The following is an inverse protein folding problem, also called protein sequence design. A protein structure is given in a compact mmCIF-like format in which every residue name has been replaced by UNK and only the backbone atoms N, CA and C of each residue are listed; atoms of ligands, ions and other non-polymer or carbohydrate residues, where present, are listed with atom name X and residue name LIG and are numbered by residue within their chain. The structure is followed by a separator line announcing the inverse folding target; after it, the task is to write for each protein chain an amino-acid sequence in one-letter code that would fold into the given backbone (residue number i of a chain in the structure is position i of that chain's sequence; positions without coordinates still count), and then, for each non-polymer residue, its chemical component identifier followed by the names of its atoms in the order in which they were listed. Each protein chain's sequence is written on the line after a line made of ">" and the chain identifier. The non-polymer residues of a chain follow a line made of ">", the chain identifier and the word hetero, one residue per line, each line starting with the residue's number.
data_IF_928686781185
#
_entry.id   IF_928686781185
#
_cell.length_a   1.000
_cell.length_b   1.000
_cell.length_c   1.000
_cell.angle_alpha   90.00
_cell.angle_beta   90.00
_cell.angle_gamma   90.00
#
_symmetry.space_group_name_H-M   'P 1'
#
loop_
_entity.id
_entity.type
_entity.pdbx_description
1 polymer ?
#
# COMPACT_ATOMS: atom_id res chain seq x y z
N UNK A 1 32.63 -38.59 -41.51
CA UNK A 1 32.53 -38.53 -42.91
C UNK A 1 30.63 -37.38 -42.83
N UNK A 2 30.49 -36.58 -43.65
CA UNK A 2 30.16 -35.81 -43.97
C UNK A 2 28.14 -35.53 -43.71
N UNK A 3 27.71 -34.48 -43.34
CA UNK A 3 28.06 -33.02 -43.87
C UNK A 3 27.28 -32.18 -43.13
N UNK A 4 27.34 -31.12 -43.35
CA UNK A 4 26.94 -29.37 -42.28
C UNK A 4 25.17 -29.52 -43.19
N UNK A 5 24.49 -28.77 -42.52
CA UNK A 5 23.45 -27.69 -43.06
C UNK A 5 23.30 -26.53 -42.67
N UNK A 6 23.28 -25.51 -43.56
CA UNK A 6 23.85 -24.36 -44.28
C UNK A 6 22.36 -23.42 -43.80
N UNK A 7 22.66 -22.16 -42.95
CA UNK A 7 21.71 -21.21 -43.08
C UNK A 7 21.41 -20.33 -43.92
N UNK A 8 19.91 -20.03 -43.67
CA UNK A 8 19.64 -18.34 -44.32
C UNK A 8 18.69 -17.99 -43.55
N UNK A 9 19.29 -17.26 -42.49
CA UNK A 9 18.00 -15.39 -42.16
C UNK A 9 18.67 -14.47 -42.82
N UNK A 10 17.98 -13.92 -43.71
CA UNK A 10 18.35 -12.63 -44.94
C UNK A 10 18.91 -11.19 -43.85
N UNK A 11 20.08 -11.11 -43.71
CA UNK A 11 20.82 -10.12 -43.82
C UNK A 11 21.42 -9.23 -44.99
N UNK A 12 20.04 -8.10 -45.06
CA UNK A 12 19.75 -7.26 -45.91
C UNK A 12 20.98 -5.97 -45.31
N UNK A 13 22.34 -6.04 -45.14
CA UNK A 13 23.28 -5.11 -44.73
C UNK A 13 24.09 -4.67 -46.17
N UNK A 14 23.84 -3.28 -46.40
CA UNK A 14 24.49 -2.56 -47.10
C UNK A 14 24.22 -1.06 -46.81
N UNK A 15 25.05 -0.60 -45.79
CA UNK A 15 25.66 0.73 -45.77
C UNK A 15 27.21 0.93 -45.77
N UNK A 16 27.36 1.45 -47.48
CA UNK A 16 28.51 2.51 -47.27
C UNK A 16 28.85 3.14 -46.68
N UNK A 17 30.03 3.44 -45.98
CA UNK A 17 30.79 4.76 -45.64
C UNK A 17 31.24 5.51 -46.55
N UNK A 18 30.23 6.59 -46.67
CA UNK A 18 30.44 7.74 -48.45
C UNK A 18 31.22 9.21 -47.13
N UNK A 19 32.23 8.93 -46.38
CA UNK A 19 32.54 10.15 -45.73
C UNK A 19 32.60 11.56 -47.22
N UNK A 20 31.73 12.57 -47.19
CA UNK A 20 31.45 13.56 -47.70
C UNK A 20 31.68 14.92 -46.63
N UNK A 21 32.79 15.41 -46.93
CA UNK A 21 32.98 16.54 -46.30
C UNK A 21 31.98 18.05 -46.78
N UNK A 22 31.84 18.38 -46.23
CA UNK A 22 31.54 19.82 -46.30
C UNK A 22 30.12 20.29 -45.89
N UNK A 23 29.61 21.71 -45.01
CA UNK A 23 29.14 22.32 -44.95
C UNK A 23 27.16 22.31 -44.27
N UNK A 24 26.66 23.44 -43.65
CA UNK A 24 25.97 23.39 -41.73
C UNK A 24 24.65 23.05 -42.28
N UNK A 25 24.01 21.70 -41.66
CA UNK A 25 22.59 21.82 -41.78
C UNK A 25 22.76 21.02 -40.11
N UNK A 26 22.73 21.24 -39.68
CA UNK A 26 22.01 20.81 -38.48
C UNK A 26 20.58 20.61 -37.92
N UNK A 27 20.43 19.50 -39.00
CA UNK A 27 19.42 18.28 -38.78
C UNK A 27 20.42 16.92 -37.60
N UNK A 28 19.72 17.16 -36.40
CA UNK A 28 19.77 16.23 -35.49
C UNK A 28 18.90 14.91 -36.24
N UNK A 29 19.76 14.03 -36.71
CA UNK A 29 18.67 12.82 -36.97
C UNK A 29 18.71 11.89 -35.49
N UNK A 30 17.72 11.85 -34.72
CA UNK A 30 17.58 11.16 -33.65
C UNK A 30 17.32 9.48 -34.53
N UNK A 31 18.40 8.96 -34.41
CA UNK A 31 18.33 7.43 -34.24
C UNK A 31 17.41 6.79 -33.54
N UNK A 32 16.55 6.57 -34.05
CA UNK A 32 15.59 5.74 -32.68
C UNK A 32 16.34 4.28 -32.68
N UNK A 33 16.81 4.30 -31.92
CA UNK A 33 16.99 2.52 -31.14
C UNK A 33 15.83 2.18 -31.32
N UNK A 34 15.89 0.82 -31.96
CA UNK A 34 15.35 -0.07 -32.09
C UNK A 34 15.13 -0.69 -30.84
N UNK A 35 14.11 -0.73 -29.86
CA UNK A 35 14.12 -1.14 -28.32
C UNK A 35 13.54 -2.44 -28.01
N UNK A 36 15.22 -3.13 -28.17
CA UNK A 36 15.38 -4.94 -28.28
C UNK A 36 16.21 -5.08 -26.69
N UNK A 37 15.85 -5.78 -25.64
CA UNK A 37 16.54 -6.26 -24.68
C UNK A 37 15.58 -6.38 -23.16
N UNK A 38 16.02 -6.82 -22.48
CA UNK A 38 15.16 -6.99 -21.25
C UNK A 38 14.78 -5.35 -20.69
N UNK A 39 13.70 -5.57 -19.71
CA UNK A 39 13.17 -4.15 -19.56
C UNK A 39 14.52 -3.80 -18.36
N UNK A 40 14.20 -2.01 -18.44
CA UNK A 40 15.57 -1.63 -17.11
C UNK A 40 14.31 -0.76 -16.74
N UNK A 41 15.10 0.16 -15.45
CA UNK A 41 14.17 1.41 -14.66
C UNK A 41 14.49 2.52 -15.84
N UNK A 42 13.22 2.78 -16.10
CA UNK A 42 12.99 4.39 -16.72
C UNK A 42 12.70 4.07 -18.15
N UNK A 43 12.33 2.19 -18.55
CA UNK A 43 12.10 1.87 -20.02
C UNK A 43 10.35 2.54 -19.65
N UNK A 44 9.88 3.02 -21.24
CA UNK A 44 8.55 3.46 -21.06
C UNK A 44 8.00 1.95 -21.70
N UNK A 45 6.72 1.77 -21.27
CA UNK A 45 6.35 0.66 -21.59
C UNK A 45 4.54 1.11 -22.11
N UNK A 46 4.25 -0.01 -22.87
CA UNK A 46 2.69 0.10 -23.60
C UNK A 46 1.96 -1.49 -22.94
N UNK A 47 0.96 -1.09 -22.08
CA UNK A 47 0.14 -2.52 -21.92
C UNK A 47 -0.84 -2.86 -22.90
N UNK A 48 -0.39 -4.51 -23.43
CA UNK A 48 -0.94 -5.21 -24.18
C UNK A 48 -1.69 -6.25 -24.13
N UNK A 49 -2.90 -5.71 -23.96
CA UNK A 49 -3.64 -6.95 -22.65
C UNK A 49 -2.79 -7.14 -21.04
N UNK A 50 -2.35 -8.30 -21.09
CA UNK A 50 -2.05 -8.79 -19.68
C UNK A 50 -0.54 -8.50 -19.71
N UNK A 51 0.41 -8.06 -20.82
CA UNK A 51 1.55 -7.54 -20.79
C UNK A 51 1.80 -6.31 -21.27
N UNK A 52 3.37 -6.30 -20.86
CA UNK A 52 3.76 -4.73 -21.21
C UNK A 52 4.69 -5.05 -22.68
N UNK A 53 4.45 -4.17 -23.59
CA UNK A 53 5.39 -3.74 -24.59
C UNK A 53 6.19 -2.94 -24.50
N UNK A 54 7.66 -3.13 -24.46
CA UNK A 54 8.59 -1.90 -24.52
C UNK A 54 8.72 -1.35 -25.62
N UNK A 55 8.34 0.37 -25.69
CA UNK A 55 8.21 1.31 -26.59
C UNK A 55 9.23 2.91 -26.09
N UNK A 56 8.89 3.30 -27.71
CA UNK A 56 10.04 4.71 -27.22
C UNK A 56 9.11 5.54 -25.94
N UNK A 57 9.90 6.06 -25.32
CA UNK A 57 8.80 7.20 -24.17
C UNK A 57 8.23 8.23 -25.08
N UNK A 58 8.79 8.70 -26.15
CA UNK A 58 7.70 9.66 -27.22
C UNK A 58 7.22 9.36 -27.63
N UNK A 59 6.75 7.74 -27.40
CA UNK A 59 5.76 7.18 -28.40
C UNK A 59 4.10 7.89 -27.47
N UNK A 60 3.29 8.02 -28.36
CA UNK A 60 2.08 8.57 -27.27
C UNK A 60 1.07 7.58 -26.64
N UNK A 61 1.56 6.19 -27.20
CA UNK A 61 1.08 5.33 -26.30
C UNK A 61 1.88 5.08 -24.73
N UNK A 62 2.96 5.32 -24.63
CA UNK A 62 3.70 4.73 -24.02
C UNK A 62 2.83 5.52 -22.20
N UNK A 63 2.51 4.53 -21.97
CA UNK A 63 1.27 5.01 -20.64
C UNK A 63 2.03 4.75 -19.43
N UNK A 64 3.20 3.91 -19.51
CA UNK A 64 3.78 3.44 -18.28
C UNK A 64 5.30 3.47 -18.22
N UNK A 65 5.85 3.11 -17.28
CA UNK A 65 7.43 3.17 -17.10
C UNK A 65 7.38 2.41 -16.04
N UNK A 66 8.82 1.57 -16.17
CA UNK A 66 9.48 0.92 -14.98
C UNK A 66 10.31 1.71 -13.81
N UNK A 67 9.75 1.11 -12.93
CA UNK A 67 10.18 2.29 -11.66
C UNK A 67 11.26 1.40 -10.85
N UNK A 68 11.26 -0.16 -10.72
CA UNK A 68 12.72 -0.87 -10.56
C UNK A 68 12.38 -2.29 -11.10
N UNK A 69 13.53 -2.80 -10.50
CA UNK A 69 13.20 -4.55 -10.15
C UNK A 69 13.15 -4.82 -9.12
N UNK A 70 12.52 -6.16 -8.66
CA UNK A 70 12.24 -6.72 -7.33
C UNK A 70 12.98 -7.98 -7.09
N UNK A 71 13.75 -8.69 -6.09
CA UNK A 71 13.83 -10.10 -5.98
C UNK A 71 15.22 -10.03 -5.37
N UNK A 72 15.41 -11.42 -5.24
CA UNK A 72 16.98 -11.73 -4.80
C UNK A 72 18.03 -10.69 -5.66
N UNK A 73 19.00 -9.77 -4.82
CA UNK A 73 19.68 -9.13 -6.01
C UNK A 73 19.90 -7.58 -5.85
N UNK A 74 18.32 -7.34 -5.56
CA UNK A 74 17.54 -5.88 -5.44
C UNK A 74 17.22 -5.21 -4.59
N UNK A 75 17.14 -4.09 -4.90
CA UNK A 75 17.54 -3.17 -3.29
C UNK A 75 16.31 -3.58 -2.34
N UNK A 76 15.07 -3.93 -3.21
CA UNK A 76 13.63 -4.15 -2.59
C UNK A 76 13.17 -5.77 -3.43
N UNK A 77 12.51 -6.68 -1.77
CA UNK A 77 12.24 -7.82 -2.20
C UNK A 77 11.23 -7.66 -2.79
N UNK A 78 9.97 -6.92 -2.95
CA UNK A 78 8.88 -7.24 -3.67
C UNK A 78 8.60 -6.28 -4.31
N UNK A 79 7.83 -5.75 -5.51
CA UNK A 79 7.40 -4.29 -5.94
C UNK A 79 6.30 -3.63 -5.38
N UNK A 80 5.44 -4.32 -4.31
CA UNK A 80 5.03 -3.08 -3.20
C UNK A 80 5.95 -1.99 -2.50
N UNK A 81 6.64 -2.79 -2.29
CA UNK A 81 7.80 -1.53 -1.47
C UNK A 81 8.35 -0.54 -2.41
N UNK A 82 8.33 -0.80 -4.20
CA UNK A 82 8.85 0.60 -4.73
C UNK A 82 7.77 1.01 -4.81
N UNK A 83 8.10 2.49 -4.94
CA UNK A 83 7.08 3.86 -4.45
C UNK A 83 6.18 4.42 -5.91
N UNK A 84 4.95 4.57 -6.04
CA UNK A 84 4.15 4.45 -7.26
C UNK A 84 4.23 3.24 -8.17
N UNK A 85 4.44 2.28 -7.51
CA UNK A 85 4.17 0.63 -8.50
C UNK A 85 2.05 0.70 -7.81
N UNK A 86 2.20 -0.15 -9.50
CA UNK A 86 0.39 -0.29 -9.63
C UNK A 86 0.53 -1.51 -9.89
N UNK A 87 1.37 -2.35 -10.55
CA UNK A 87 1.12 -3.17 -11.63
C UNK A 87 2.95 -4.11 -11.15
N UNK A 88 2.86 -5.30 -11.01
CA UNK A 88 4.34 -6.26 -11.13
C UNK A 88 3.78 -7.09 -11.71
N UNK A 89 4.90 -7.65 -12.90
CA UNK A 89 4.93 -9.01 -13.73
C UNK A 89 6.31 -9.63 -13.65
N UNK A 90 6.43 -10.98 -13.39
CA UNK A 90 7.47 -11.67 -13.72
C UNK A 90 8.49 -12.01 -15.19
N UNK A 91 9.99 -11.35 -14.71
CA UNK A 91 10.18 -11.01 -16.50
C UNK A 91 11.84 -12.22 -16.11
N UNK A 92 12.33 -12.85 -16.73
CA UNK A 92 14.01 -13.43 -16.64
C UNK A 92 14.42 -13.48 -14.94
N UNK A 93 13.61 -14.06 -14.45
CA UNK A 93 14.29 -14.23 -12.82
C UNK A 93 14.01 -13.52 -11.73
N UNK A 94 13.14 -12.10 -12.15
CA UNK A 94 13.14 -10.92 -11.02
C UNK A 94 11.40 -10.61 -11.30
N UNK A 95 10.72 -9.46 -10.63
CA UNK A 95 9.84 -9.12 -10.68
C UNK A 95 9.73 -7.62 -10.92
N UNK A 96 9.26 -7.06 -12.27
CA UNK A 96 9.36 -5.75 -12.53
C UNK A 96 8.54 -4.85 -11.86
N UNK A 97 8.59 -3.91 -11.55
CA UNK A 97 7.63 -3.31 -10.54
C UNK A 97 7.28 -1.88 -11.81
N UNK A 98 6.60 -1.31 -11.90
CA UNK A 98 5.83 -1.00 -12.87
C UNK A 98 4.97 0.27 -12.48
N UNK A 99 4.51 1.59 -13.06
CA UNK A 99 3.56 2.34 -12.72
C UNK A 99 3.32 3.02 -14.04
N UNK A 100 2.59 4.25 -13.68
CA UNK A 100 2.05 5.12 -14.93
C UNK A 100 2.93 6.23 -14.82
N UNK A 101 3.13 6.44 -16.24
CA UNK A 101 4.20 7.17 -16.67
C UNK A 101 3.92 8.70 -15.69
N UNK A 102 5.29 9.15 -15.42
CA UNK A 102 5.23 10.54 -14.80
C UNK A 102 4.08 10.52 -13.27
N UNK A 103 4.29 8.94 -12.43
CA UNK A 103 3.46 8.72 -11.21
C UNK A 103 4.39 9.42 -10.21
N UNK A 104 3.63 10.23 -9.74
CA UNK A 104 3.98 10.99 -8.25
C UNK A 104 5.14 9.94 -7.42
N UNK A 105 6.20 9.13 -6.87
CA UNK A 105 6.57 8.18 -6.35
C UNK A 105 6.69 9.27 -4.88
N UNK A 106 7.04 10.67 -5.13
CA UNK A 106 7.18 10.93 -3.59
C UNK A 106 6.48 11.05 -2.81
N UNK A 107 4.49 10.94 -3.05
CA UNK A 107 3.91 10.92 -2.63
C UNK A 107 2.46 9.45 -2.73
N UNK A 108 4.14 8.77 -3.54
CA UNK A 108 3.14 7.30 -3.22
C UNK A 108 2.69 6.27 -2.01
N UNK A 109 1.05 6.49 -1.83
CA UNK A 109 0.60 5.01 -0.91
C UNK A 109 1.43 4.08 -0.41
N UNK A 110 1.78 3.45 -1.51
CA UNK A 110 1.80 1.70 -1.40
C UNK A 110 3.38 1.63 -0.56
N UNK A 111 4.04 2.81 -0.57
CA UNK A 111 4.99 2.86 0.51
C UNK A 111 5.29 3.41 1.72
N UNK A 112 4.27 4.19 2.39
CA UNK A 112 3.93 4.96 3.58
C UNK A 112 4.11 3.94 4.44
N UNK A 113 4.98 4.30 5.62
CA UNK A 113 5.51 3.51 6.87
C UNK A 113 4.19 4.26 8.24
N UNK A 114 4.58 3.29 9.20
CA UNK A 114 4.24 3.98 10.41
C UNK A 114 4.76 4.95 10.70
N UNK A 115 4.04 5.90 11.22
CA UNK A 115 3.77 7.82 11.65
C UNK A 115 3.46 8.91 10.72
N UNK A 116 3.44 7.75 9.16
CA UNK A 116 3.15 8.71 7.83
C UNK A 116 1.83 9.16 8.26
N UNK A 117 1.29 10.15 6.90
CA UNK A 117 0.25 10.41 6.81
C UNK A 117 -0.37 10.60 5.85
N UNK A 118 -1.58 10.08 5.29
CA UNK A 118 -2.88 9.59 4.53
C UNK A 118 -3.40 10.86 3.90
N UNK A 119 -4.15 11.28 3.10
CA UNK A 119 -4.89 12.29 2.72
C UNK A 119 -6.50 11.24 3.08
N UNK A 120 -6.31 10.52 2.49
CA UNK A 120 -7.51 9.65 2.66
C UNK A 120 -7.69 8.36 3.18
N UNK A 121 -9.01 7.52 3.52
CA UNK A 121 -8.37 6.16 3.84
C UNK A 121 -9.63 5.14 2.87
N UNK A 122 -9.81 5.64 1.62
CA UNK A 122 -10.75 5.03 0.18
C UNK A 122 -10.73 5.66 -1.12
N UNK A 123 -11.05 4.70 -1.94
CA UNK A 123 -10.39 5.02 -3.29
C UNK A 123 -9.13 5.02 -3.67
N UNK A 124 -8.97 5.15 -5.02
CA UNK A 124 -7.42 5.02 -5.62
C UNK A 124 -6.58 6.08 -5.42
N UNK A 125 -7.15 7.53 -5.00
CA UNK A 125 -6.44 8.54 -5.23
C UNK A 125 -5.71 9.17 -3.83
N UNK A 126 -5.78 8.35 -2.94
CA UNK A 126 -4.91 8.52 -1.58
C UNK A 126 -3.50 8.44 -1.45
N UNK A 127 -2.55 9.90 -1.09
CA UNK A 127 -1.88 9.65 -1.37
C UNK A 127 -0.88 10.23 0.12
N UNK A 128 0.17 9.60 0.23
CA UNK A 128 1.24 9.74 1.09
C UNK A 128 1.75 11.21 1.79
N UNK A 129 1.24 11.87 2.77
CA UNK A 129 2.08 13.24 2.67
C UNK A 129 2.12 13.78 3.74
N UNK A 130 3.22 14.84 4.42
CA UNK A 130 3.62 15.03 5.70
C UNK A 130 1.96 15.57 6.61
N UNK A 131 2.72 15.08 7.84
CA UNK A 131 1.37 15.22 8.79
C UNK A 131 1.19 16.65 8.86
N UNK A 132 2.34 17.68 8.49
CA UNK A 132 1.70 19.42 8.78
C UNK A 132 0.88 19.62 7.73
N UNK A 133 0.30 18.60 6.37
CA UNK A 133 -0.05 19.40 5.14
C UNK A 133 -1.22 19.34 5.48
N UNK A 134 -2.41 20.62 5.20
CA UNK A 134 -3.67 21.16 5.66
C UNK A 134 -4.27 19.20 4.74
N UNK A 135 -3.99 18.86 4.38
CA UNK A 135 -5.16 17.75 3.03
C UNK A 135 -4.61 16.48 3.79
N UNK A 136 -4.07 16.26 5.13
CA UNK A 136 -3.63 15.05 5.58
C UNK A 136 -4.81 14.84 6.66
N UNK A 137 -5.22 13.53 6.89
CA UNK A 137 -6.62 13.32 7.27
C UNK A 137 -6.59 12.33 8.72
N UNK A 138 -5.62 11.48 7.86
CA UNK A 138 -5.23 10.05 8.48
C UNK A 138 -3.98 9.79 8.97
N UNK A 139 -3.10 9.27 9.93
CA UNK A 139 -2.02 8.61 10.63
C UNK A 139 -1.77 6.86 10.41
N UNK A 140 -1.04 6.58 10.02
CA UNK A 140 -0.56 5.34 9.73
C UNK A 140 -0.32 4.73 11.33
N UNK A 141 -1.20 3.97 11.65
CA UNK A 141 -0.63 3.19 12.83
C UNK A 141 -0.07 1.50 13.20
N UNK A 142 -0.10 1.21 11.54
CA UNK A 142 0.31 -0.30 11.39
C UNK A 142 0.23 -0.37 10.10
N UNK A 143 1.02 -1.11 9.50
CA UNK A 143 1.49 -1.37 8.15
C UNK A 143 1.47 -2.69 7.83
N UNK A 144 0.51 -3.61 7.07
CA UNK A 144 0.86 -4.99 6.73
C UNK A 144 0.60 -5.30 5.13
N UNK A 145 2.04 -5.89 4.48
CA UNK A 145 1.65 -6.77 3.57
C UNK A 145 0.72 -8.20 3.53
N UNK A 146 -0.04 -7.61 2.91
CA UNK A 146 -0.82 -9.25 2.05
C UNK A 146 -0.79 -9.46 0.82
N UNK A 147 -0.53 -10.97 0.64
CA UNK A 147 -0.92 -11.47 -0.30
C UNK A 147 -2.39 -11.84 -0.52
N UNK A 148 -3.02 -11.39 0.11
CA UNK A 148 -4.57 -11.71 0.42
C UNK A 148 -5.27 -10.78 1.15
N UNK A 149 -5.11 -9.43 0.24
CA UNK A 149 -6.05 -7.94 0.94
C UNK A 149 -7.32 -8.67 0.98
N UNK A 150 -8.11 -8.43 2.08
CA UNK A 150 -9.50 -8.52 1.71
C UNK A 150 -10.21 -9.42 3.08
N UNK A 151 -9.72 -9.61 4.38
CA UNK A 151 -10.20 -9.57 5.34
C UNK A 151 -10.26 -9.18 6.67
N UNK A 152 -10.00 -7.94 6.33
CA UNK A 152 -9.59 -6.77 7.31
C UNK A 152 -9.36 -7.18 8.23
N UNK A 153 -8.15 -8.62 8.50
CA UNK A 153 -8.10 -8.91 9.85
C UNK A 153 -6.49 -8.71 9.78
N UNK A 154 -6.03 -7.50 9.10
CA UNK A 154 -4.56 -7.20 9.06
C UNK A 154 -4.47 -6.63 10.68
N UNK A 155 -5.26 -5.35 10.67
CA UNK A 155 -5.27 -4.71 11.56
C UNK A 155 -5.76 -5.28 13.14
N UNK A 156 -5.65 -6.23 12.95
CA UNK A 156 -5.75 -7.37 14.73
C UNK A 156 -4.88 -6.76 15.52
N UNK A 157 -5.16 -6.01 16.51
CA UNK A 157 -4.24 -5.77 17.80
C UNK A 157 -3.54 -4.67 17.53
N UNK A 158 -3.51 -4.05 16.67
CA UNK A 158 -3.31 -2.36 16.37
C UNK A 158 -3.92 -1.52 16.76
N UNK A 159 -3.76 -1.02 18.16
CA UNK A 159 -4.84 -0.46 18.70
C UNK A 159 -4.89 0.93 18.25
N UNK A 160 -5.81 1.76 18.62
CA UNK A 160 -6.64 3.37 18.27
C UNK A 160 -6.70 2.99 16.95
N UNK A 161 -6.86 1.81 16.31
CA UNK A 161 -7.10 1.73 14.59
C UNK A 161 -8.56 2.31 14.47
N UNK A 162 -9.34 3.36 13.94
CA UNK A 162 -10.44 3.53 13.77
C UNK A 162 -11.07 3.44 12.20
N UNK A 163 -10.05 2.72 11.32
CA UNK A 163 -10.34 2.74 10.20
C UNK A 163 -8.82 1.73 9.50
N UNK A 164 -8.88 1.09 8.06
CA UNK A 164 -8.42 0.10 7.09
C UNK A 164 -8.14 0.86 6.14
N UNK A 165 -7.51 0.78 5.36
CA UNK A 165 -7.08 1.22 3.89
C UNK A 165 -6.63 0.36 3.05
N UNK A 166 -6.74 -0.30 2.48
CA UNK A 166 -5.66 -1.54 1.85
C UNK A 166 -5.16 -0.62 0.21
N UNK A 167 -4.07 -0.63 -0.31
CA UNK A 167 -3.49 -0.39 -1.70
C UNK A 167 -3.36 -1.75 -2.34
N UNK A 168 -3.93 -2.24 -3.56
CA UNK A 168 -3.23 -3.09 -3.77
C UNK A 168 -2.87 -2.89 -5.22
N UNK A 169 -1.69 -4.09 -5.63
CA UNK A 169 -1.46 -4.21 -6.98
C UNK A 169 -2.41 -4.63 -8.05
N UNK A 170 -2.70 -3.88 -9.14
CA UNK A 170 -3.22 -4.32 -10.07
C UNK A 170 -2.35 -5.48 -10.78
N UNK A 171 -3.30 -6.89 -10.92
CA UNK A 171 -2.39 -7.89 -11.38
C UNK A 171 -2.50 -7.79 -13.23
N UNK A 172 -1.17 -8.26 -13.35
CA UNK A 172 -1.61 -9.26 -14.70
C UNK A 172 -1.81 -10.65 -14.73
N UNK A 173 -2.17 -11.42 -15.50
CA UNK A 173 -2.78 -12.84 -15.03
C UNK A 173 -1.57 -13.62 -14.94
N UNK A 174 -1.71 -14.42 -14.00
CA UNK A 174 -0.73 -15.42 -13.54
C UNK A 174 -1.07 -16.47 -12.09
N UNK A 175 -0.76 -17.33 -11.57
CA UNK A 175 -0.76 -17.18 -10.79
C UNK A 175 -0.73 -16.58 -9.08
N UNK A 176 -2.04 -16.36 -8.42
CA UNK A 176 -1.96 -15.26 -7.95
C UNK A 176 -2.85 -14.15 -8.44
N UNK A 177 -3.76 -14.30 -10.10
CA UNK A 177 -4.76 -13.40 -10.08
C UNK A 177 -5.89 -13.62 -9.49
N UNK A 178 -6.60 -13.15 -8.62
CA UNK A 178 -7.66 -13.20 -7.74
C UNK A 178 -7.25 -12.91 -6.05
N UNK A 179 -5.96 -12.73 -5.70
CA UNK A 179 -6.00 -12.54 -4.48
C UNK A 179 -5.13 -11.39 -3.90
N UNK A 180 -4.95 -10.35 -4.60
CA UNK A 180 -4.72 -9.20 -4.65
C UNK A 180 -3.47 -9.16 -3.83
N UNK A 181 -2.14 -8.57 -3.99
CA UNK A 181 -0.84 -8.61 -3.60
C UNK A 181 -1.28 -6.41 -3.52
N UNK A 182 -0.50 -6.59 -1.86
CA UNK A 182 -0.10 -5.27 -1.77
C UNK A 182 -0.30 -5.18 -0.01
N UNK A 183 -1.04 -4.09 0.51
CA UNK A 183 -0.58 -3.47 1.69
C UNK A 183 -1.94 -2.67 2.21
N UNK A 184 -2.33 -3.27 3.77
CA UNK A 184 -2.86 -2.84 4.35
C UNK A 184 -2.67 -1.79 5.31
N UNK A 185 -3.22 -0.32 5.39
CA UNK A 185 -2.65 0.59 6.78
C UNK A 185 -3.88 0.50 7.93
N UNK A 186 -3.25 0.48 8.69
CA UNK A 186 -4.55 0.69 10.44
C UNK A 186 -4.00 2.44 10.12
N UNK A 187 -5.76 3.00 10.62
CA UNK A 187 -5.70 4.30 10.56
C UNK A 187 -6.01 4.67 11.57
N UNK A 188 -5.98 5.94 12.10
CA UNK A 188 -6.74 6.84 12.57
C UNK A 188 -6.55 8.35 12.69
N UNK A 189 -7.73 9.22 12.81
CA UNK A 189 -7.38 10.67 12.27
C UNK A 189 -6.24 11.23 12.51
N UNK A 190 -5.65 12.04 12.28
CA UNK A 190 -3.90 12.13 12.04
C UNK A 190 -4.07 13.06 14.01
N UNK A 191 -4.93 13.74 13.95
CA UNK A 191 -4.79 14.34 15.32
C UNK A 191 -5.82 13.57 16.81
N UNK A 192 -6.09 12.38 16.28
CA UNK A 192 -6.48 11.47 17.39
C UNK A 192 -5.47 10.94 18.63
N UNK A 193 -6.00 10.95 19.81
CA UNK A 193 -4.84 10.87 20.79
C UNK A 193 -5.58 9.37 21.39
N UNK A 194 -4.95 8.60 19.91
CA UNK A 194 -5.26 6.90 20.49
C UNK A 194 -4.68 6.30 21.78
N UNK A 195 -4.24 6.87 22.23
CA UNK A 195 -3.82 6.48 24.09
C UNK A 195 -5.11 6.47 24.70
N UNK A 196 -6.30 7.17 24.15
CA UNK A 196 -7.52 6.63 24.75
C UNK A 196 -9.15 6.58 24.61
N UNK A 197 -8.33 5.85 23.20
CA UNK A 197 -9.28 4.95 22.77
C UNK A 197 -9.52 3.55 23.80
N UNK A 198 -10.72 2.85 23.59
CA UNK A 198 -11.74 1.95 24.14
C UNK A 198 -10.81 1.09 24.23
N UNK A 199 -9.85 0.39 23.37
CA UNK A 199 -9.13 -0.90 23.05
C UNK A 199 -7.69 -0.87 23.45
N UNK A 200 -7.37 0.63 24.26
CA UNK A 200 -6.45 0.87 25.38
C UNK A 200 -6.91 0.62 26.23
N UNK A 201 -7.96 0.69 26.96
CA UNK A 201 -8.75 0.48 28.23
C UNK A 201 -8.26 -0.62 28.93
N UNK A 202 -7.81 -0.69 30.32
CA UNK A 202 -7.05 -1.31 31.02
C UNK A 202 -8.18 -1.55 32.60
N UNK A 203 -8.20 -2.38 33.41
CA UNK A 203 -8.89 -2.11 34.57
C UNK A 203 -8.47 -0.68 35.62
N UNK A 204 -9.60 -0.53 35.52
CA UNK A 204 -9.18 0.95 37.16
C UNK A 204 -8.66 1.97 35.96
N UNK A 205 -8.59 2.00 35.00
CA UNK A 205 -9.39 3.30 34.17
C UNK A 205 -10.71 3.69 34.08
N UNK A 206 -10.99 5.02 34.05
CA UNK A 206 -11.95 5.85 33.98
C UNK A 206 -12.19 6.07 32.25
N UNK A 207 -13.79 5.81 32.33
CA UNK A 207 -14.43 6.54 31.22
C UNK A 207 -15.40 7.23 30.94
N UNK A 208 -15.55 8.18 29.69
CA UNK A 208 -16.34 9.34 29.55
C UNK A 208 -17.14 8.68 28.36
N UNK A 209 -18.33 8.51 28.71
CA UNK A 209 -19.09 8.60 27.12
C UNK A 209 -19.18 9.89 26.49
N UNK A 210 -18.68 9.54 24.66
CA UNK A 210 -18.40 10.72 24.20
C UNK A 210 -19.65 10.73 22.91
N UNK A 211 -20.37 9.92 22.60
CA UNK A 211 -21.68 9.76 21.43
C UNK A 211 -22.54 8.74 22.31
N UNK A 212 -23.54 8.45 21.75
CA UNK A 212 -24.67 7.22 22.04
C UNK A 212 -23.98 5.79 22.71
N UNK A 213 -22.86 5.55 21.76
CA UNK A 213 -22.46 4.13 22.10
C UNK A 213 -21.15 4.47 21.75
N UNK A 214 -20.52 5.28 22.24
CA UNK A 214 -18.81 5.43 21.94
C UNK A 214 -18.47 6.19 23.52
N UNK A 215 -16.98 5.65 24.17
CA UNK A 215 -16.22 6.18 25.37
C UNK A 215 -14.85 5.86 25.19
N UNK A 216 -14.23 6.88 25.83
CA UNK A 216 -12.99 7.17 25.97
C UNK A 216 -12.43 7.46 27.02
N UNK A 217 -11.33 6.92 27.42
CA UNK A 217 -10.27 7.02 28.64
C UNK A 217 -10.01 8.69 29.26
N UNK A 218 -10.52 8.38 30.44
CA UNK A 218 -10.40 10.28 31.00
C UNK A 218 -10.09 9.86 31.98
N UNK A 219 -9.00 10.70 32.95
CA UNK A 219 -8.41 10.90 34.00
C UNK A 219 -9.73 10.65 35.41
N UNK A 220 -9.45 9.48 36.38
CA UNK A 220 -10.52 9.29 37.08
C UNK A 220 -11.47 10.55 37.80
N UNK A 221 -10.43 11.24 38.29
CA UNK A 221 -10.53 12.71 38.96
C UNK A 221 -11.85 13.74 37.81
N UNK A 222 -11.92 13.45 36.65
CA UNK A 222 -12.48 14.48 36.19
C UNK A 222 -14.00 14.14 36.35
N UNK A 223 -14.42 15.35 36.16
CA UNK A 223 -16.09 15.89 35.93
C UNK A 223 -16.87 14.57 34.79
N UNK A 224 -16.10 14.71 33.94
CA UNK A 224 -16.29 13.63 32.94
C UNK A 224 -16.29 12.36 32.88
N UNK A 225 -15.51 11.76 34.07
CA UNK A 225 -15.26 10.38 34.00
C UNK A 225 -17.05 9.73 34.39
N UNK A 226 -17.60 9.11 33.96
CA UNK A 226 -18.77 7.92 33.91
C UNK A 226 -18.84 6.70 34.44
N UNK A 227 -17.80 5.97 34.18
CA UNK A 227 -17.26 4.83 34.23
C UNK A 227 -16.10 4.13 34.64
N UNK A 228 -15.67 3.17 35.63
CA UNK A 228 -14.47 2.73 35.77
C UNK A 228 -14.63 1.34 35.23
N UNK A 229 -13.56 0.96 34.48
CA UNK A 229 -13.17 -0.58 33.55
C UNK A 229 -13.14 -1.81 35.17
N UNK A 230 -13.88 -2.45 35.40
CA UNK A 230 -13.78 -3.74 36.17
C UNK A 230 -12.75 -4.49 35.86
N UNK A 231 -13.64 -5.15 34.90
CA UNK A 231 -13.00 -6.08 33.95
C UNK A 231 -13.09 -5.99 32.79
N UNK A 232 -12.47 -6.79 31.50
CA UNK A 232 -12.70 -7.04 30.56
C UNK A 232 -12.79 -8.46 29.80
N UNK A 233 -13.81 -9.04 29.09
CA UNK A 233 -14.34 -10.21 29.42
C UNK A 233 -14.33 -10.59 27.60
N UNK A 234 -14.20 -11.48 26.96
CA UNK A 234 -14.52 -11.69 25.59
C UNK A 234 -16.71 -12.26 25.42
N UNK A 235 -17.52 -12.21 26.58
CA UNK A 235 -18.26 -12.72 26.23
C UNK A 235 -19.49 -12.06 27.50
N UNK A 236 -20.32 -11.17 27.18
CA UNK A 236 -21.12 -10.44 28.28
C UNK A 236 -21.42 -11.07 29.78
N UNK A 237 -21.84 -12.02 29.53
CA UNK A 237 -22.25 -12.49 31.12
C UNK A 237 -21.23 -13.04 31.81
N UNK A 238 -19.87 -12.76 31.58
CA UNK A 238 -18.92 -13.12 32.57
C UNK A 238 -19.10 -11.64 33.20
N UNK A 239 -20.05 -10.84 32.95
CA UNK A 239 -19.86 -9.15 33.76
C UNK A 239 -20.68 -9.50 34.55
N UNK A 240 -21.64 -10.17 34.86
CA UNK A 240 -22.85 -10.55 35.32
C UNK A 240 -22.14 -11.21 37.04
N UNK A 241 -21.18 -11.52 36.90
CA UNK A 241 -20.44 -12.39 38.01
C UNK A 241 -19.39 -11.37 38.80
N UNK A 242 -19.18 -9.94 38.16
CA UNK A 242 -18.09 -8.85 38.44
C UNK A 242 -19.15 -8.04 39.04
N UNK A 243 -18.67 -7.73 40.78
CA UNK A 243 -19.10 -7.05 42.24
C UNK A 243 -18.96 -5.42 41.75
N UNK A 244 -19.81 -4.83 41.76
CA UNK A 244 -19.82 -3.21 41.44
C UNK A 244 -19.96 -2.91 39.79
N UNK A 245 -20.62 -4.13 39.03
CA UNK A 245 -20.65 -3.51 37.98
C UNK A 245 -21.88 -2.99 37.65
N UNK A 246 -22.60 -1.90 37.33
CA UNK A 246 -23.26 -1.14 36.84
C UNK A 246 -23.70 -0.92 35.35
N UNK A 247 -22.84 -1.19 34.47
CA UNK A 247 -22.83 -0.71 33.28
C UNK A 247 -22.43 -2.07 32.04
N UNK A 248 -22.39 -2.49 31.44
CA UNK A 248 -21.24 -3.23 30.48
C UNK A 248 -21.55 -2.29 28.84
N UNK A 249 -20.00 -2.63 28.59
CA UNK A 249 -19.61 -1.88 26.87
C UNK A 249 -19.17 -2.79 26.34
N UNK A 250 -19.70 -2.72 25.06
CA UNK A 250 -18.92 -3.80 23.71
C UNK A 250 -18.35 -3.12 22.78
N UNK A 251 -17.27 -3.57 22.81
CA UNK A 251 -16.45 -2.60 21.07
C UNK A 251 -16.10 -3.88 20.60
N UNK A 252 -15.35 -3.50 19.24
CA UNK A 252 -15.17 -4.15 18.27
C UNK A 252 -13.58 -3.54 17.54
N UNK A 253 -12.84 -4.33 17.65
CA UNK A 253 -11.40 -3.35 17.03
C UNK A 253 -11.37 -3.81 15.73
N UNK A 254 -10.96 -2.89 14.65
CA UNK A 254 -10.73 -3.53 13.11
C UNK A 254 -9.85 -4.88 13.00
N UNK A 255 -10.30 -5.76 12.65
CA UNK A 255 -9.95 -6.96 12.33
C UNK A 255 -9.77 -8.41 13.24
N UNK A 256 -10.75 -7.60 14.19
CA UNK A 256 -11.15 -8.74 15.43
C UNK A 256 -12.34 -9.57 14.73
N UNK A 257 -12.58 -10.46 15.00
CA UNK A 257 -13.72 -11.39 14.62
C UNK A 257 -14.97 -11.62 16.01
N UNK A 258 -14.50 -11.37 17.08
CA UNK A 258 -15.45 -11.44 17.99
C UNK A 258 -15.62 -10.41 19.07
N UNK A 259 -16.46 -9.48 19.86
CA UNK A 259 -16.53 -8.27 20.21
C UNK A 259 -15.58 -8.44 21.75
N UNK A 260 -15.43 -7.78 22.14
CA UNK A 260 -14.82 -7.50 23.60
C UNK A 260 -15.59 -6.49 24.23
N UNK A 261 -15.98 -7.06 25.35
CA UNK A 261 -16.86 -6.41 26.46
C UNK A 261 -16.14 -6.01 27.71
N UNK A 262 -16.31 -4.60 28.19
CA UNK A 262 -16.06 -4.09 29.59
C UNK A 262 -16.82 -3.93 30.26
N UNK A 263 -17.09 -4.79 31.49
CA UNK A 263 -17.58 -4.81 33.06
C UNK A 263 -17.91 -3.25 33.49
N UNK A 264 -18.44 -2.63 33.54
CA UNK A 264 -18.13 -1.41 34.20
C UNK A 264 -18.90 -1.07 35.41
N UNK A 265 -18.73 -0.23 36.20
CA UNK A 265 -18.59 0.61 38.04
C UNK A 265 -18.79 1.73 38.06
N UNK A 266 -19.20 2.18 38.75
CA UNK A 266 -19.20 3.63 39.10
C UNK A 266 -17.32 4.15 39.38
N UNK A 267 -16.91 5.09 39.04
CA UNK A 267 -16.01 5.91 38.99
C UNK A 267 -15.32 5.95 40.40
#
# INVERSE_FOLDING_TARGET
>A
MSRAGFRRWRAGMRCGAGVFVLLPVVGFLVACSAVSGPVQHGDCLKKNGDSFDKVSCSDSAAAYVVLDRAGDGHAQKDCIDVAGTEYDYYDSGDSVCVGDKGADTAHAVNVAQIGDCLTGSEGSSVLKVACTDATARYKVLGRETASMIGLNMECKGVKGTERTYSFELKATKGIGAGLGHGVTFCLADKDADTSRTVDNAKVGDCLQETGANDVRIVACGSSDAKYKVLRSVPVSSLCDNVSGVTATYSYKSPGELMKTYLCLGSP
#
